data_IF_896054290498
#
_entry.id   IF_896054290498
#
_cell.length_a   1.000
_cell.length_b   1.000
_cell.length_c   1.000
_cell.angle_alpha   90.00
_cell.angle_beta   90.00
_cell.angle_gamma   90.00
#
_symmetry.space_group_name_H-M   'P 1'
#
loop_
_entity.id
_entity.type
_entity.pdbx_description
1 polymer ?
#
# COMPACT_ATOMS: atom_id res chain seq x y z
N UNK A 1 2.60 -21.04 7.26
CA UNK A 1 1.60 -20.81 6.24
C UNK A 1 0.97 -18.89 6.82
N UNK A 2 0.46 -17.71 6.01
CA UNK A 2 0.05 -16.90 6.75
C UNK A 2 -1.15 -17.33 7.43
N UNK A 3 -2.25 -16.72 7.93
CA UNK A 3 -3.48 -17.01 8.80
C UNK A 3 -4.23 -15.81 8.27
N UNK A 4 -5.42 -15.96 8.22
CA UNK A 4 -6.55 -14.57 8.49
C UNK A 4 -6.62 -14.08 9.16
N UNK A 5 -6.62 -12.71 9.00
CA UNK A 5 -6.63 -11.46 9.80
C UNK A 5 -7.73 -10.54 9.60
N UNK A 6 -7.98 -9.55 10.52
CA UNK A 6 -9.34 -8.82 10.74
C UNK A 6 -8.72 -7.40 10.51
N UNK A 7 -9.46 -6.69 9.94
CA UNK A 7 -9.86 -5.56 9.77
C UNK A 7 -10.49 -4.68 10.26
N UNK A 8 -11.12 -3.13 10.94
CA UNK A 8 -12.15 -2.69 10.90
C UNK A 8 -12.26 -1.28 9.99
N UNK A 9 -13.12 -1.60 9.42
CA UNK A 9 -13.74 -0.14 8.42
C UNK A 9 -14.95 -0.03 8.56
N UNK A 10 -14.88 1.27 8.74
CA UNK A 10 -16.24 2.18 9.00
C UNK A 10 -17.28 1.73 10.62
N UNK A 11 -16.18 1.39 10.97
CA UNK A 11 -17.08 0.19 12.66
C UNK A 11 -17.32 -1.18 12.37
N UNK A 12 -17.30 -1.90 11.11
CA UNK A 12 -17.41 -3.36 10.77
C UNK A 12 -16.12 -4.17 10.76
N UNK A 13 -15.93 -4.68 11.56
CA UNK A 13 -14.68 -5.82 11.57
C UNK A 13 -15.20 -6.68 10.71
N UNK A 14 -13.67 -6.47 9.31
CA UNK A 14 -13.76 -7.87 8.31
C UNK A 14 -12.76 -8.60 8.22
N UNK A 15 -13.05 -9.71 8.37
CA UNK A 15 -12.35 -10.73 7.98
C UNK A 15 -11.89 -11.13 6.46
N UNK A 16 -10.28 -10.91 7.00
CA UNK A 16 -9.57 -11.07 5.57
C UNK A 16 -9.05 -12.53 5.56
N UNK A 17 -9.20 -12.77 4.23
CA UNK A 17 -8.51 -14.24 3.82
C UNK A 17 -7.41 -13.89 3.76
N UNK A 18 -6.50 -15.43 4.01
CA UNK A 18 -5.45 -15.65 4.74
C UNK A 18 -3.92 -15.62 3.21
N UNK A 19 -3.59 -14.83 3.12
CA UNK A 19 -2.35 -14.86 1.97
C UNK A 19 -1.64 -16.00 1.43
N UNK A 20 -1.76 -15.95 -0.45
CA UNK A 20 -1.38 -16.54 -0.52
C UNK A 20 0.13 -16.60 -0.81
N UNK A 21 0.77 -18.07 -0.96
CA UNK A 21 2.07 -17.92 -1.16
C UNK A 21 2.74 -16.92 -2.67
N UNK A 22 2.10 -16.51 -2.68
CA UNK A 22 1.97 -15.58 -4.08
C UNK A 22 2.31 -13.76 -3.86
N UNK A 23 1.23 -13.88 -2.85
CA UNK A 23 0.45 -12.45 -2.04
C UNK A 23 1.61 -12.35 -1.13
N UNK A 24 2.28 -13.11 -0.35
CA UNK A 24 3.66 -12.83 0.22
C UNK A 24 4.65 -12.63 -0.03
N UNK A 25 5.37 -13.26 -1.25
CA UNK A 25 6.71 -12.78 -1.86
C UNK A 25 6.35 -11.58 -2.51
N UNK A 26 4.98 -11.41 -3.57
CA UNK A 26 4.85 -9.48 -3.87
C UNK A 26 5.22 -8.83 -2.64
N UNK A 27 4.16 -8.74 -1.09
CA UNK A 27 4.80 -8.00 -0.17
C UNK A 27 6.42 -7.74 -0.14
N UNK A 28 6.27 -8.84 0.29
CA UNK A 28 8.02 -9.37 0.52
C UNK A 28 8.91 -8.74 -0.70
N UNK A 29 8.91 -8.40 -1.64
CA UNK A 29 9.59 -7.61 -3.10
C UNK A 29 9.08 -6.46 -2.67
N UNK A 30 8.29 -5.82 -2.46
CA UNK A 30 7.89 -4.64 -2.47
C UNK A 30 7.98 -3.84 -1.11
N UNK A 31 8.14 -4.35 -0.17
CA UNK A 31 9.03 -3.96 0.95
C UNK A 31 10.72 -3.85 0.79
N UNK A 32 10.92 -4.88 0.30
CA UNK A 32 12.65 -4.54 0.12
C UNK A 32 12.90 -3.66 -0.91
N UNK A 33 12.31 -3.46 -1.98
CA UNK A 33 12.66 -2.46 -2.77
C UNK A 33 11.90 -0.84 -2.34
N UNK A 34 11.24 -0.91 -1.59
CA UNK A 34 11.21 0.51 -1.34
C UNK A 34 12.07 0.91 0.02
N UNK A 35 12.68 -0.08 1.28
CA UNK A 35 13.51 -0.34 1.91
C UNK A 35 15.01 1.06 1.30
N UNK A 36 14.90 -0.42 0.38
CA UNK A 36 16.31 0.01 -0.24
C UNK A 36 16.41 1.73 -1.04
N UNK A 37 15.44 2.41 -1.05
CA UNK A 37 14.98 3.02 -2.15
C UNK A 37 15.23 3.98 -0.87
N UNK A 38 15.02 4.07 -0.39
CA UNK A 38 14.82 5.03 1.24
C UNK A 38 16.07 6.05 1.89
N UNK A 39 16.73 6.79 1.33
CA UNK A 39 17.94 7.30 1.85
C UNK A 39 17.80 7.60 3.68
N UNK A 40 18.77 7.63 4.59
CA UNK A 40 19.12 7.35 5.80
C UNK A 40 18.43 8.86 6.47
N UNK A 41 18.56 9.88 5.15
CA UNK A 41 17.93 11.01 6.00
C UNK A 41 16.67 11.05 5.13
N UNK A 42 16.09 10.36 4.78
CA UNK A 42 14.45 10.53 4.57
C UNK A 42 13.86 10.73 5.22
N UNK A 43 12.83 11.83 4.84
CA UNK A 43 11.61 12.18 6.00
C UNK A 43 10.60 10.85 5.60
N UNK A 44 10.76 9.83 5.04
CA UNK A 44 9.74 8.56 5.31
C UNK A 44 10.66 7.44 5.63
N UNK A 45 9.38 7.17 5.96
CA UNK A 45 9.98 5.33 6.77
C UNK A 45 8.86 4.32 6.35
N UNK A 46 9.18 3.27 5.73
CA UNK A 46 8.87 1.98 5.46
C UNK A 46 7.95 1.01 6.92
N UNK A 47 6.99 0.80 6.69
CA UNK A 47 6.33 -0.02 7.57
C UNK A 47 6.97 -1.35 7.89
N UNK A 48 6.94 -2.16 9.09
CA UNK A 48 6.88 -3.65 8.33
C UNK A 48 5.55 -3.64 8.08
N UNK A 49 5.33 -5.14 6.73
CA UNK A 49 4.33 -5.39 6.41
C UNK A 49 2.83 -5.88 6.96
N UNK A 50 2.07 -5.47 6.44
CA UNK A 50 0.66 -5.44 7.46
C UNK A 50 0.45 -4.64 8.99
N UNK A 51 1.43 -3.84 9.36
CA UNK A 51 1.39 -3.00 10.69
C UNK A 51 -0.05 -1.99 10.72
N UNK A 52 -0.30 -2.41 11.81
CA UNK A 52 -1.26 -1.56 11.93
C UNK A 52 -1.82 -0.36 12.19
N UNK A 53 -2.34 0.44 11.38
CA UNK A 53 -3.12 1.46 11.21
C UNK A 53 -3.88 1.65 11.85
N UNK A 54 -4.12 2.85 13.25
CA UNK A 54 -5.17 3.59 13.66
C UNK A 54 -5.44 4.54 12.85
N UNK A 55 -6.65 4.83 12.04
CA UNK A 55 -7.30 5.89 11.50
C UNK A 55 -8.79 6.02 12.25
N UNK A 56 -8.86 6.61 12.92
CA UNK A 56 -9.57 6.60 14.07
C UNK A 56 -10.98 6.34 13.62
N UNK A 57 -11.64 7.25 13.32
CA UNK A 57 -13.20 6.99 12.57
C UNK A 57 -13.14 5.93 11.55
N UNK A 58 -12.41 6.04 11.10
CA UNK A 58 -12.28 5.38 9.82
C UNK A 58 -11.82 3.87 9.52
N UNK A 59 -11.14 3.28 11.09
CA UNK A 59 -10.72 1.90 11.40
C UNK A 59 -9.86 1.85 11.72
N UNK A 60 -9.60 0.47 11.96
CA UNK A 60 -7.72 -0.11 12.37
C UNK A 60 -7.71 -1.03 10.53
N UNK A 61 -6.87 -0.94 10.20
CA UNK A 61 -6.10 -1.12 8.38
C UNK A 61 -5.04 -1.37 8.85
N UNK A 62 -4.34 -2.82 8.10
CA UNK A 62 -3.32 -3.31 8.04
C UNK A 62 -2.84 -3.57 6.68
N UNK A 63 -2.39 -2.59 5.62
CA UNK A 63 -2.07 -2.33 4.28
C UNK A 63 -0.96 -3.21 4.38
N UNK A 64 -0.61 -4.36 3.29
CA UNK A 64 0.04 -4.96 2.69
C UNK A 64 1.62 -4.29 2.52
N UNK A 65 2.02 -2.87 2.44
CA UNK A 65 3.02 -1.95 2.47
C UNK A 65 2.61 -0.64 2.81
N UNK A 66 3.07 -0.02 4.08
CA UNK A 66 2.83 1.63 4.46
C UNK A 66 4.05 2.36 4.30
N UNK A 67 3.98 3.60 3.73
CA UNK A 67 4.96 4.36 3.66
C UNK A 67 4.36 5.91 4.57
N UNK A 68 5.35 6.18 5.60
CA UNK A 68 4.44 7.34 6.74
C UNK A 68 5.52 8.19 7.14
N UNK A 69 5.44 9.53 6.95
CA UNK A 69 5.87 10.58 6.79
C UNK A 69 6.65 10.85 8.58
N UNK A 70 7.87 10.82 8.69
CA UNK A 70 8.22 11.09 9.96
C UNK A 70 8.52 12.60 10.29
N UNK A 71 8.43 13.53 9.38
CA UNK A 71 8.56 15.05 9.69
C UNK A 71 7.16 15.61 10.35
N UNK A 72 6.27 14.72 10.41
CA UNK A 72 5.24 15.31 11.15
C UNK A 72 4.76 15.99 13.01
N UNK A 73 5.44 16.47 13.65
CA UNK A 73 5.74 17.49 14.76
C UNK A 73 5.33 15.96 15.68
N UNK A 74 6.76 15.31 16.41
CA UNK A 74 6.25 14.61 17.36
C UNK A 74 5.85 15.86 19.29
N UNK A 75 5.07 16.15 18.73
CA UNK A 75 4.27 17.24 19.88
C UNK A 75 2.80 16.13 19.92
N UNK A 76 2.30 15.50 20.58
CA UNK A 76 1.46 14.80 20.99
C UNK A 76 0.97 13.72 20.06
N UNK A 77 2.20 12.59 20.79
CA UNK A 77 1.51 10.94 20.40
C UNK A 77 0.99 10.76 18.99
N UNK A 78 1.33 11.89 18.13
CA UNK A 78 0.58 11.40 16.51
C UNK A 78 0.89 10.57 15.83
N UNK A 79 0.00 9.67 15.43
CA UNK A 79 0.40 8.59 14.24
C UNK A 79 0.89 9.41 13.46
N UNK A 80 2.36 8.74 12.42
CA UNK A 80 2.56 9.59 11.90
C UNK A 80 1.85 9.38 10.40
N UNK A 81 1.58 10.26 9.73
CA UNK A 81 0.28 10.25 8.43
C UNK A 81 0.90 9.20 7.78
N UNK A 82 0.21 8.60 7.07
CA UNK A 82 0.56 7.75 5.71
C UNK A 82 0.42 8.40 4.35
N UNK A 83 1.89 8.36 3.55
CA UNK A 83 2.29 9.05 2.46
C UNK A 83 1.62 7.60 1.08
N UNK A 84 2.21 7.02 1.42
CA UNK A 84 1.94 5.78 0.38
C UNK A 84 1.45 4.64 0.82
N UNK A 85 0.46 3.75 0.19
CA UNK A 85 -0.02 2.58 0.71
C UNK A 85 -0.04 1.49 -0.55
N UNK A 86 0.33 0.45 -0.34
CA UNK A 86 0.09 -0.53 -1.45
C UNK A 86 -0.63 -1.77 -0.80
N UNK A 87 -2.23 -2.23 -1.79
CA UNK A 87 -2.46 -3.33 -1.30
C UNK A 87 -2.38 -4.13 -2.18
N UNK A 88 -1.90 -5.55 -2.35
CA UNK A 88 -1.79 -6.81 -2.74
C UNK A 88 -3.08 -7.41 -3.14
N UNK A 89 -3.83 -7.43 -4.27
CA UNK A 89 -5.10 -7.57 -4.84
C UNK A 89 -5.61 -9.28 -3.97
N UNK A 90 -6.10 -9.92 -3.61
CA UNK A 90 -6.39 -10.99 -3.47
C UNK A 90 -7.78 -11.54 -4.15
N UNK A 91 -8.14 -12.39 -4.60
CA UNK A 91 -9.32 -13.09 -5.21
C UNK A 91 -10.23 -13.24 -4.51
N UNK A 92 -10.24 -13.51 -3.26
CA UNK A 92 -11.47 -13.37 -2.22
C UNK A 92 -11.83 -12.41 -1.64
N UNK A 93 -10.47 -11.22 -1.38
CA UNK A 93 -10.83 -10.35 -0.87
C UNK A 93 -11.22 -8.89 -1.50
N UNK A 94 -11.51 -9.37 -3.04
CA UNK A 94 -11.40 -7.84 -4.24
C UNK A 94 -12.29 -6.91 -3.89
N UNK A 95 -13.53 -7.05 -3.66
CA UNK A 95 -14.46 -5.93 -3.45
C UNK A 95 -13.77 -5.06 -2.24
N UNK A 96 -13.28 -5.84 -1.36
CA UNK A 96 -13.19 -4.71 -0.47
C UNK A 96 -11.30 -3.84 -0.71
N UNK A 97 -10.51 -4.47 -1.01
CA UNK A 97 -9.26 -4.36 -1.78
C UNK A 97 -9.43 -2.86 -2.55
N UNK A 98 -10.59 -3.40 -3.98
CA UNK A 98 -11.04 -2.44 -4.55
C UNK A 98 -11.60 -1.37 -4.83
N UNK A 99 -12.97 -1.65 -3.57
CA UNK A 99 -14.14 -0.73 -3.74
C UNK A 99 -14.05 0.11 -2.26
N UNK A 100 -14.12 -0.71 -1.11
CA UNK A 100 -14.45 -0.21 0.77
C UNK A 100 -13.15 0.45 1.20
N UNK A 101 -11.70 -0.49 0.67
CA UNK A 101 -10.56 0.20 0.72
C UNK A 101 -10.07 1.36 0.38
N UNK A 102 -9.78 1.00 -1.06
CA UNK A 102 -9.56 2.19 -2.10
C UNK A 102 -10.72 3.45 -1.51
N UNK A 103 -11.81 3.45 -1.45
CA UNK A 103 -12.63 4.53 -1.03
C UNK A 103 -12.28 5.55 0.24
N UNK A 104 -12.23 4.49 1.84
CA UNK A 104 -11.63 4.98 2.52
C UNK A 104 -10.28 5.67 2.35
N UNK A 105 -9.11 5.35 1.56
CA UNK A 105 -7.65 5.71 1.18
C UNK A 105 -7.88 7.24 0.46
N UNK A 106 -9.05 7.02 -0.25
CA UNK A 106 -9.48 8.62 -0.72
C UNK A 106 -10.33 9.60 0.06
N UNK A 107 -10.83 9.14 1.22
CA UNK A 107 -11.66 10.08 2.02
C UNK A 107 -10.33 10.65 3.13
N UNK A 108 -9.44 9.99 3.62
CA UNK A 108 -8.28 10.57 4.26
C UNK A 108 -7.56 10.94 3.48
N UNK A 109 -7.09 11.05 2.36
CA UNK A 109 -6.28 12.06 1.58
C UNK A 109 -5.39 11.70 1.24
N UNK A 110 -5.26 10.40 1.82
CA UNK A 110 -3.80 9.00 1.16
C UNK A 110 -2.90 9.73 -0.04
N UNK A 111 -1.86 10.26 -0.08
CA UNK A 111 -1.25 11.10 -1.33
C UNK A 111 -1.32 9.92 -2.44
N UNK A 112 -0.93 8.92 -2.36
CA UNK A 112 -0.49 7.73 -3.37
C UNK A 112 -1.00 6.23 -2.72
N UNK A 113 -1.39 5.65 -3.49
CA UNK A 113 -1.95 4.34 -3.48
C UNK A 113 -1.23 3.33 -4.62
N UNK A 114 -0.49 2.51 -4.50
CA UNK A 114 -0.55 1.18 -5.47
C UNK A 114 -0.88 0.38 -4.78
N UNK A 115 -2.20 -0.55 -6.09
CA UNK A 115 -3.43 -1.07 -6.24
C UNK A 115 -2.44 -2.63 -7.60
N UNK A 116 -1.96 -3.62 -6.34
CA UNK A 116 -0.97 -4.33 -7.36
C UNK A 116 -1.49 -5.87 -7.73
N UNK A 117 -1.95 -5.90 -8.85
CA UNK A 117 -3.06 -7.21 -9.17
C UNK A 117 -2.07 -8.11 -9.80
N UNK A 118 -1.81 -9.59 -9.24
CA UNK A 118 -0.83 -10.46 -9.47
C UNK A 118 -1.79 -10.90 -10.70
N UNK A 119 -3.12 -10.98 -11.31
CA UNK A 119 -3.59 -12.09 -12.16
C UNK A 119 -3.14 -11.26 -13.23
N UNK A 120 -3.47 -9.92 -13.40
CA UNK A 120 -2.86 -9.11 -14.67
C UNK A 120 -1.54 -8.92 -14.78
N UNK A 121 -0.35 -8.73 -13.68
CA UNK A 121 0.68 -8.81 -13.43
C UNK A 121 1.00 -7.21 -14.23
N UNK A 122 0.08 -6.24 -13.31
CA UNK A 122 -0.04 -4.89 -13.28
C UNK A 122 0.23 -3.99 -11.99
N UNK A 123 0.55 -2.79 -11.87
CA UNK A 123 0.28 -1.91 -10.96
C UNK A 123 -0.75 -0.58 -11.29
N UNK A 124 -1.30 -0.40 -10.92
CA UNK A 124 -2.65 0.93 -10.58
C UNK A 124 -2.00 1.79 -9.83
N UNK A 125 -1.47 2.65 -9.79
CA UNK A 125 -1.10 4.15 -9.42
C UNK A 125 -1.91 5.41 -9.70
N UNK A 126 -2.26 5.58 -7.95
CA UNK A 126 -2.79 6.85 -7.85
C UNK A 126 -2.40 7.97 -6.83
N UNK A 127 -3.39 8.58 -7.43
CA UNK A 127 -2.90 10.36 -6.53
C UNK A 127 -4.10 10.20 -5.66
N UNK A 128 -4.14 10.89 -4.94
CA UNK A 128 -5.14 12.29 -4.19
C UNK A 128 -5.04 13.24 -4.92
N UNK A 129 -6.70 14.19 -5.40
CA UNK A 129 -7.51 15.29 -5.53
C UNK A 129 -8.55 15.60 -4.40
N UNK A 130 -8.52 16.86 -4.55
CA UNK A 130 -9.56 17.38 -3.80
C UNK A 130 -11.07 16.57 -4.59
N UNK A 131 -10.94 15.89 -5.54
CA UNK A 131 -12.52 15.08 -6.05
C UNK A 131 -12.31 13.90 -5.43
N UNK A 132 -11.39 13.33 -4.82
CA UNK A 132 -10.55 11.59 -4.68
C UNK A 132 -9.48 11.11 -5.50
N UNK A 133 -9.99 9.94 -5.59
CA UNK A 133 -8.51 9.09 -6.33
C UNK A 133 -8.12 9.79 -7.59
N UNK A 134 -7.48 10.01 -8.47
CA UNK A 134 -7.09 9.61 -9.77
C UNK A 134 -6.13 8.88 -9.90
N UNK A 135 -6.25 8.00 -11.43
CA UNK A 135 -5.77 7.07 -11.72
C UNK A 135 -4.38 7.91 -12.69
N UNK A 136 -3.31 7.99 -11.95
CA UNK A 136 -1.78 8.12 -12.68
C UNK A 136 -1.87 7.45 -13.97
N UNK A 137 -1.11 6.56 -13.27
CA UNK A 137 -0.65 5.24 -14.55
C UNK A 137 -1.08 3.74 -14.87
N UNK A 138 -1.25 2.68 -14.96
CA UNK A 138 -1.22 1.43 -15.19
C UNK A 138 -0.13 0.84 -15.73
N UNK A 139 0.94 0.36 -14.42
CA UNK A 139 2.50 -0.26 -14.86
C UNK A 139 1.99 -1.60 -15.18
N UNK A 140 2.86 -2.03 -16.25
CA UNK A 140 2.53 -3.76 -17.54
C UNK A 140 4.22 -3.84 -17.88
N UNK A 141 4.81 -5.40 -17.50
CA UNK A 141 5.83 -5.32 -18.15
C UNK A 141 7.45 -4.96 -18.20
N UNK A 142 7.52 -3.85 -19.12
CA UNK A 142 8.67 -3.15 -18.99
C UNK A 142 8.53 -1.90 -17.91
N UNK A 143 7.57 -1.28 -18.09
CA UNK A 143 7.04 -0.02 -17.38
C UNK A 143 7.62 0.18 -16.25
N UNK A 144 8.41 0.70 -15.18
CA UNK A 144 9.35 0.79 -14.04
C UNK A 144 8.25 1.45 -13.08
N UNK A 145 8.22 0.51 -11.79
CA UNK A 145 7.70 1.09 -10.73
C UNK A 145 8.59 2.46 -10.02
N UNK A 146 7.88 3.62 -10.17
CA UNK A 146 8.37 4.45 -9.79
C UNK A 146 7.96 5.69 -8.46
N UNK A 147 8.34 6.58 -7.96
CA UNK A 147 7.56 7.60 -7.16
C UNK A 147 8.35 8.45 -7.28
N UNK A 148 8.24 10.10 -7.35
CA UNK A 148 8.84 11.13 -7.17
C UNK A 148 9.35 11.51 -5.63
N UNK A 149 8.67 10.94 -4.91
CA UNK A 149 9.59 11.06 -3.19
C UNK A 149 10.29 9.71 -2.86
N UNK A 150 10.32 9.15 -3.88
CA UNK A 150 11.79 7.37 -3.95
C UNK A 150 12.48 7.46 -4.97
N UNK A 151 13.14 8.40 -5.31
CA UNK A 151 14.08 8.98 -6.36
C UNK A 151 14.98 7.61 -6.63
N UNK A 152 15.09 6.43 -5.24
CA UNK A 152 15.73 5.29 -5.84
C UNK A 152 15.25 4.23 -6.40
N UNK A 153 13.92 4.32 -6.41
CA UNK A 153 13.31 3.00 -6.76
C UNK A 153 13.07 3.35 -8.54
N UNK A 154 13.27 2.63 -8.86
CA UNK A 154 12.94 1.65 -10.56
C UNK A 154 12.83 0.25 -10.37
N UNK A 155 11.68 -0.28 -10.55
CA UNK A 155 11.69 -1.19 -10.61
C UNK A 155 10.33 -1.48 -11.66
N UNK A 156 11.35 -2.40 -13.18
CA UNK A 156 10.32 -2.96 -13.96
C UNK A 156 9.15 -4.05 -13.70
N UNK A 157 8.11 -3.42 -14.18
CA UNK A 157 7.11 -4.72 -13.40
C UNK A 157 6.95 -5.96 -13.95
N UNK A 158 7.93 -6.59 -14.77
CA UNK A 158 8.35 -7.62 -15.41
C UNK A 158 9.14 -8.35 -14.05
N UNK A 159 9.97 -7.46 -13.52
CA UNK A 159 10.90 -8.41 -12.56
C UNK A 159 9.86 -8.41 -11.02
N UNK A 160 9.63 -7.26 -10.55
CA UNK A 160 8.79 -7.58 -9.63
C UNK A 160 7.75 -8.42 -9.46
N UNK A 161 7.17 -8.94 -11.05
CA UNK A 161 5.80 -10.10 -10.88
C UNK A 161 7.02 -11.60 -11.12
N UNK A 162 8.40 -11.37 -11.15
CA UNK A 162 9.01 -12.31 -11.79
C UNK A 162 8.81 -14.04 -10.97
N UNK A 163 8.10 -14.98 -11.68
CA UNK A 163 7.80 -16.51 -10.94
C UNK A 163 6.42 -16.62 -10.22
N UNK A 164 5.31 -15.52 -10.33
CA UNK A 164 3.88 -15.57 -9.96
C UNK A 164 3.52 -16.02 -11.20
#
# INVERSE_FOLDING_TARGET
MSEPYEETINGENLLRCAPSQAHELLVERLHKLVSSSLSPNSSLKVLPPRSGLDLGRAGQLQPDLCIVRTSGGAGDGGVNPPYLVAEVLHPGDHHVDTVIKKQLWADIKLPRMWMVDPRYLNVEVYASTEFGFTLLDILANRHPLTDPNLPGLSCPMRDLFAGI
#
